data_IF_990752880475
#
_entry.id   IF_990752880475
#
_cell.length_a   1.000
_cell.length_b   1.000
_cell.length_c   1.000
_cell.angle_alpha   90.00
_cell.angle_beta   90.00
_cell.angle_gamma   90.00
#
_symmetry.space_group_name_H-M   'P 1'
#
loop_
_entity.id
_entity.type
_entity.pdbx_description
1 polymer ?
#
# COMPACT_ATOMS: atom_id res chain seq x y z
N UNK A 1 4.58 -7.29 -66.53
CA UNK A 1 5.79 -6.69 -65.76
C UNK A 1 5.73 -6.99 -64.73
N UNK A 2 6.43 -8.39 -63.86
CA UNK A 2 7.68 -8.64 -63.74
C UNK A 2 8.91 -7.55 -63.51
N UNK A 3 9.10 -7.55 -62.56
CA UNK A 3 9.87 -8.41 -61.56
C UNK A 3 9.75 -8.15 -60.30
N UNK A 4 10.27 -8.73 -58.84
CA UNK A 4 10.61 -8.39 -57.49
C UNK A 4 11.97 -8.29 -57.42
N UNK A 5 12.12 -7.55 -56.64
CA UNK A 5 13.43 -7.00 -55.38
C UNK A 5 13.93 -8.17 -54.92
N UNK A 6 15.53 -8.75 -55.27
CA UNK A 6 16.03 -10.23 -55.29
C UNK A 6 16.52 -10.23 -53.23
N UNK A 7 16.44 -10.54 -52.34
CA UNK A 7 17.38 -10.44 -51.50
C UNK A 7 18.87 -11.57 -51.60
N UNK A 8 19.81 -10.74 -51.54
CA UNK A 8 20.78 -11.59 -51.75
C UNK A 8 22.50 -11.26 -50.76
N UNK A 9 22.78 -11.82 -49.74
CA UNK A 9 24.18 -12.43 -49.55
C UNK A 9 24.99 -11.48 -49.36
N UNK A 10 25.63 -11.47 -48.18
CA UNK A 10 27.27 -11.61 -47.66
C UNK A 10 27.85 -10.20 -46.70
N UNK A 11 28.51 -11.40 -44.82
CA UNK A 11 29.65 -11.35 -45.08
C UNK A 11 30.42 -9.97 -44.75
N UNK A 12 30.58 -10.01 -43.30
CA UNK A 12 31.10 -8.71 -42.79
C UNK A 12 31.34 -8.47 -41.12
N UNK A 13 31.96 -9.97 -40.32
CA UNK A 13 32.18 -10.58 -39.46
C UNK A 13 33.77 -9.80 -39.12
N UNK A 14 34.38 -9.62 -37.76
CA UNK A 14 35.82 -9.24 -37.53
C UNK A 14 36.22 -8.20 -37.72
N UNK A 15 36.35 -7.72 -36.32
CA UNK A 15 37.94 -7.36 -35.80
C UNK A 15 37.83 -6.56 -33.93
N UNK A 16 38.56 -7.71 -33.44
CA UNK A 16 38.66 -7.61 -32.01
C UNK A 16 39.89 -7.10 -32.09
N UNK A 17 40.40 -5.91 -31.27
CA UNK A 17 41.63 -5.71 -31.33
C UNK A 17 41.38 -5.40 -29.56
N UNK A 18 42.15 -6.69 -28.86
CA UNK A 18 43.02 -6.40 -27.72
C UNK A 18 44.88 -5.71 -28.39
N UNK A 19 45.06 -5.08 -27.25
CA UNK A 19 46.40 -4.56 -27.18
C UNK A 19 46.36 -3.51 -25.99
N UNK A 20 47.16 -4.25 -24.79
CA UNK A 20 47.70 -2.52 -24.01
C UNK A 20 48.03 -2.88 -22.97
N UNK A 21 49.23 -4.00 -22.82
CA UNK A 21 50.10 -4.07 -21.97
C UNK A 21 51.58 -3.10 -21.62
N UNK A 22 51.86 -3.31 -20.39
CA UNK A 22 52.99 -2.36 -20.03
C UNK A 22 53.42 -2.10 -18.96
N UNK A 23 53.67 -2.88 -17.64
CA UNK A 23 54.24 -2.07 -16.41
C UNK A 23 55.59 -2.52 -16.37
N UNK A 24 56.71 -1.43 -16.00
CA UNK A 24 57.79 -2.05 -15.96
C UNK A 24 58.01 -1.90 -13.92
N UNK A 25 58.70 -3.03 -14.08
CA UNK A 25 59.72 -3.35 -12.63
C UNK A 25 60.86 -2.83 -12.30
N UNK A 26 61.06 -3.00 -11.34
CA UNK A 26 62.23 -3.19 -10.16
C UNK A 26 63.11 -1.22 -10.65
N UNK A 27 63.83 -0.93 -9.18
CA UNK A 27 65.01 -1.15 -9.11
C UNK A 27 65.42 -0.74 -7.66
N UNK A 28 65.75 -0.90 -6.63
CA UNK A 28 66.52 -0.73 -5.88
C UNK A 28 66.67 0.41 -5.05
N UNK A 29 66.69 0.29 -3.54
CA UNK A 29 67.77 0.25 -2.18
C UNK A 29 67.83 -0.25 -1.06
N UNK A 30 68.44 -0.92 -0.70
CA UNK A 30 69.31 -2.08 0.22
C UNK A 30 68.61 -1.27 1.83
N UNK A 31 68.38 -1.96 2.97
CA UNK A 31 68.19 -1.19 3.89
C UNK A 31 70.00 -1.53 4.58
N UNK A 32 70.02 0.04 5.45
CA UNK A 32 71.01 0.14 6.13
C UNK A 32 71.10 -1.18 7.06
N UNK A 33 72.13 -1.47 7.90
CA UNK A 33 72.38 -2.25 9.22
C UNK A 33 71.85 -1.74 10.51
N UNK A 34 70.76 -1.89 11.04
CA UNK A 34 70.40 -1.36 12.18
C UNK A 34 70.70 -1.95 13.42
N UNK A 35 71.32 -0.88 14.46
CA UNK A 35 72.11 -0.87 15.64
C UNK A 35 71.06 -1.98 16.64
N UNK A 36 72.75 -2.67 17.18
CA UNK A 36 71.88 -4.05 17.83
C UNK A 36 71.25 -2.97 19.49
N UNK A 37 70.19 -4.17 20.15
CA UNK A 37 69.74 -3.56 21.45
C UNK A 37 70.32 -3.91 22.01
N UNK A 38 70.71 -3.30 23.27
CA UNK A 38 71.29 -3.52 24.98
C UNK A 38 70.00 -4.20 25.32
N UNK A 39 70.74 -4.84 26.44
CA UNK A 39 69.45 -6.17 27.12
C UNK A 39 69.15 -5.26 28.03
N UNK A 40 67.67 -6.05 28.22
CA UNK A 40 67.15 -5.13 29.54
C UNK A 40 66.91 -6.18 30.30
N UNK A 41 67.51 -5.94 31.27
CA UNK A 41 67.46 -7.16 32.61
C UNK A 41 66.05 -7.16 33.11
N UNK A 42 65.42 -8.55 32.69
CA UNK A 42 63.90 -9.04 33.69
C UNK A 42 64.36 -9.44 34.84
N UNK A 43 62.99 -8.49 35.55
CA UNK A 43 62.88 -8.67 36.87
C UNK A 43 62.07 -9.97 37.19
N UNK A 44 61.98 -10.59 37.72
CA UNK A 44 61.66 -12.35 38.24
C UNK A 44 60.57 -11.95 38.35
N UNK A 45 59.64 -13.44 38.15
CA UNK A 45 57.65 -12.91 38.51
C UNK A 45 57.21 -13.14 39.91
N UNK A 46 56.83 -12.22 40.96
CA UNK A 46 56.42 -12.56 41.83
C UNK A 46 55.33 -13.60 41.92
N UNK A 47 55.15 -14.61 43.33
CA UNK A 47 54.25 -15.91 42.93
C UNK A 47 52.65 -15.15 42.94
N UNK A 48 52.02 -15.76 42.38
CA UNK A 48 50.49 -15.36 42.66
C UNK A 48 50.03 -16.16 44.09
N UNK A 49 48.72 -15.15 44.55
CA UNK A 49 48.17 -16.05 45.56
C UNK A 49 47.43 -17.14 45.07
N UNK A 50 47.41 -18.27 46.07
CA UNK A 50 46.00 -18.93 46.14
C UNK A 50 44.89 -18.88 46.02
N UNK A 51 43.87 -19.53 45.19
CA UNK A 51 42.32 -18.82 45.43
C UNK A 51 41.83 -19.32 47.02
N UNK A 52 41.52 -18.46 47.26
CA UNK A 52 40.41 -18.69 48.55
C UNK A 52 39.13 -19.22 48.02
N UNK A 53 38.86 -20.32 48.40
CA UNK A 53 37.40 -21.29 48.20
C UNK A 53 36.17 -20.63 48.54
N UNK A 54 35.39 -20.02 47.46
CA UNK A 54 34.17 -19.70 47.67
C UNK A 54 33.78 -20.26 48.31
N UNK A 55 32.47 -19.75 49.57
CA UNK A 55 31.50 -21.23 50.05
C UNK A 55 30.26 -21.34 49.07
N UNK A 56 29.51 -22.81 49.40
CA UNK A 56 28.19 -22.24 48.48
C UNK A 56 27.45 -21.50 48.70
N UNK A 57 26.32 -20.93 47.83
CA UNK A 57 25.27 -20.62 48.42
C UNK A 57 23.98 -21.59 48.98
N UNK A 58 23.49 -21.08 49.64
CA UNK A 58 22.33 -21.41 51.02
C UNK A 58 21.44 -20.88 49.68
N UNK A 59 20.44 -22.69 50.01
CA UNK A 59 19.15 -22.86 49.18
C UNK A 59 18.13 -21.62 49.69
N UNK A 60 17.50 -21.35 48.58
CA UNK A 60 16.21 -20.28 48.80
C UNK A 60 15.14 -20.96 49.40
N UNK A 61 14.20 -20.44 50.31
CA UNK A 61 13.14 -21.27 50.71
C UNK A 61 12.04 -21.15 49.60
N UNK A 62 11.37 -22.26 49.83
CA UNK A 62 10.08 -22.29 48.84
C UNK A 62 9.08 -21.66 48.47
N UNK A 63 8.26 -21.05 47.69
CA UNK A 63 7.71 -20.08 47.78
C UNK A 63 6.25 -20.89 48.28
N UNK A 64 5.88 -20.09 49.24
CA UNK A 64 3.87 -20.15 49.84
C UNK A 64 3.29 -20.32 48.92
N UNK A 65 2.10 -21.15 48.43
CA UNK A 65 0.86 -21.02 47.54
C UNK A 65 0.03 -19.45 48.10
N UNK A 66 0.35 -18.98 46.57
CA UNK A 66 -0.71 -17.79 46.55
C UNK A 66 -2.52 -18.22 46.79
N UNK A 67 -3.34 -18.07 47.32
CA UNK A 67 -4.34 -17.83 47.52
C UNK A 67 -4.67 -17.36 46.14
N UNK A 68 -5.94 -18.75 45.79
CA UNK A 68 -6.65 -17.99 44.38
C UNK A 68 -7.65 -17.38 44.28
N UNK A 69 -7.85 -15.98 43.78
CA UNK A 69 -8.41 -14.99 43.79
C UNK A 69 -10.26 -15.29 43.84
N UNK A 70 -11.04 -14.44 44.33
CA UNK A 70 -12.17 -14.43 44.81
C UNK A 70 -12.76 -14.17 43.44
N UNK A 71 -14.26 -15.01 42.50
CA UNK A 71 -14.35 -14.57 41.75
C UNK A 71 -15.11 -12.95 41.87
N UNK A 72 -14.63 -11.95 40.47
CA UNK A 72 -15.44 -10.74 40.66
C UNK A 72 -16.52 -10.81 40.19
N UNK A 73 -17.52 -10.20 41.27
CA UNK A 73 -19.30 -9.93 40.62
C UNK A 73 -19.31 -9.48 39.02
N UNK A 74 -20.13 -10.35 38.50
CA UNK A 74 -20.39 -10.30 36.93
C UNK A 74 -20.61 -9.15 36.77
N UNK A 75 -20.08 -8.15 35.59
CA UNK A 75 -20.67 -6.88 35.11
C UNK A 75 -22.25 -6.78 34.96
N UNK A 76 -22.95 -6.25 35.32
CA UNK A 76 -23.95 -5.82 35.11
C UNK A 76 -24.18 -5.35 33.36
N UNK A 77 -24.94 -5.65 32.52
CA UNK A 77 -25.01 -5.55 31.13
C UNK A 77 -25.03 -4.05 30.83
N UNK A 78 -24.65 -3.28 30.16
CA UNK A 78 -24.63 -1.98 30.17
C UNK A 78 -25.62 -1.69 29.66
N UNK A 79 -26.51 -0.70 30.36
CA UNK A 79 -27.95 0.25 29.64
C UNK A 79 -27.61 0.51 28.15
N UNK A 80 -28.35 0.11 27.36
CA UNK A 80 -28.69 -0.15 26.02
C UNK A 80 -28.04 1.20 25.59
N UNK A 81 -27.53 1.99 25.37
CA UNK A 81 -27.18 3.24 24.67
C UNK A 81 -27.80 3.56 23.21
N UNK A 82 -29.05 3.99 23.73
CA UNK A 82 -29.87 3.71 22.73
C UNK A 82 -29.23 4.80 21.14
N UNK A 83 -29.02 3.70 20.67
CA UNK A 83 -28.30 3.51 19.12
C UNK A 83 -28.80 4.80 18.52
N UNK A 84 -27.69 5.73 18.26
CA UNK A 84 -27.90 7.15 17.48
C UNK A 84 -29.14 6.70 16.47
N UNK A 85 -30.09 7.35 15.68
CA UNK A 85 -31.18 7.05 14.95
C UNK A 85 -29.91 6.73 13.73
N UNK A 86 -30.25 5.25 13.07
CA UNK A 86 -29.72 4.78 12.26
C UNK A 86 -29.70 5.71 11.33
N UNK A 87 -29.07 6.78 10.91
CA UNK A 87 -29.37 7.84 9.40
C UNK A 87 -30.27 7.04 8.41
N UNK A 88 -31.31 6.86 8.28
CA UNK A 88 -31.56 6.16 6.81
C UNK A 88 -31.21 6.22 5.85
N UNK A 89 -31.24 5.05 5.50
CA UNK A 89 -30.18 5.05 4.14
C UNK A 89 -30.91 6.06 3.06
N UNK A 90 -30.21 6.97 2.20
CA UNK A 90 -30.95 7.46 1.67
C UNK A 90 -31.06 7.33 0.10
N UNK A 91 -32.42 6.36 0.24
CA UNK A 91 -31.88 6.34 -1.91
C UNK A 91 -32.47 6.96 -2.67
N UNK A 92 -31.47 6.98 -3.83
CA UNK A 92 -31.75 7.76 -5.31
C UNK A 92 -32.37 6.94 -6.47
N UNK A 93 -33.01 7.97 -6.95
CA UNK A 93 -33.42 7.03 -8.40
C UNK A 93 -32.44 7.04 -9.23
N UNK A 94 -32.07 5.87 -9.61
CA UNK A 94 -30.73 5.43 -10.83
C UNK A 94 -30.20 6.70 -11.82
N UNK A 95 -31.28 7.74 -12.01
CA UNK A 95 -31.05 8.66 -12.79
C UNK A 95 -30.58 9.54 -12.09
N UNK A 96 -30.48 9.88 -10.70
CA UNK A 96 -30.27 11.08 -10.50
C UNK A 96 -28.95 11.40 -10.19
N UNK A 97 -28.15 12.39 -10.03
CA UNK A 97 -26.82 12.60 -10.04
C UNK A 97 -26.63 13.03 -8.08
N UNK A 98 -25.69 12.32 -7.80
CA UNK A 98 -25.28 12.28 -6.44
C UNK A 98 -24.04 12.63 -6.44
N UNK A 99 -23.94 13.54 -5.52
CA UNK A 99 -22.15 13.96 -5.33
C UNK A 99 -21.63 13.82 -3.48
N UNK A 100 -20.21 13.14 -3.36
CA UNK A 100 -19.64 12.54 -2.48
C UNK A 100 -18.38 12.79 -2.46
N UNK A 101 -18.14 12.78 -1.39
CA UNK A 101 -16.45 12.83 -0.75
C UNK A 101 -16.03 14.26 -0.87
N UNK A 102 -14.64 14.56 -0.88
CA UNK A 102 -13.62 15.72 -0.89
C UNK A 102 -14.77 16.63 -2.19
N UNK A 103 -13.93 17.78 -1.39
CA UNK A 103 -14.02 19.07 -2.61
C UNK A 103 -13.09 18.40 -3.55
N UNK A 104 -13.69 18.70 -4.65
CA UNK A 104 -12.54 18.52 -6.19
C UNK A 104 -11.56 19.74 -5.82
N UNK A 105 -10.47 19.02 -6.16
CA UNK A 105 -8.99 20.01 -6.16
C UNK A 105 -8.53 19.86 -4.64
N UNK A 106 -8.95 19.65 -3.97
CA UNK A 106 -8.58 19.50 -2.37
C UNK A 106 -7.21 19.03 -2.36
N UNK A 107 -6.53 18.77 -3.32
CA UNK A 107 -5.16 18.00 -3.27
C UNK A 107 -4.44 17.16 -2.57
N UNK A 108 -5.72 16.27 -2.81
CA UNK A 108 -5.54 14.57 -1.65
C UNK A 108 -5.46 13.76 -2.58
N UNK A 109 -4.33 13.48 -3.98
CA UNK A 109 -4.57 12.69 -4.71
C UNK A 109 -4.69 11.42 -4.55
N UNK A 110 -5.53 10.54 -4.86
CA UNK A 110 -6.14 9.19 -4.66
C UNK A 110 -5.40 7.95 -5.52
N UNK A 111 -5.88 6.50 -5.33
CA UNK A 111 -5.40 5.77 -6.19
C UNK A 111 -6.40 4.54 -5.97
N UNK A 112 -7.06 4.08 -7.36
CA UNK A 112 -8.13 2.78 -6.79
C UNK A 112 -7.32 1.55 -6.50
N UNK A 113 -7.44 0.93 -5.08
CA UNK A 113 -6.63 -0.02 -4.82
C UNK A 113 -7.77 -1.25 -5.21
N UNK A 114 -9.00 -1.41 -5.38
CA UNK A 114 -9.73 -2.44 -5.73
C UNK A 114 -11.11 -2.05 -6.28
N UNK A 115 -11.68 -2.80 -7.24
CA UNK A 115 -13.12 -2.79 -7.48
C UNK A 115 -13.59 -4.04 -7.70
N UNK A 116 -14.60 -3.75 -6.46
CA UNK A 116 -15.40 -5.20 -6.47
C UNK A 116 -16.48 -5.32 -6.39
N UNK A 117 -17.43 -6.20 -7.69
CA UNK A 117 -18.71 -6.39 -7.97
C UNK A 117 -19.30 -7.75 -6.86
N UNK A 118 -20.85 -7.02 -6.82
CA UNK A 118 -21.25 -8.25 -5.58
C UNK A 118 -22.79 -8.50 -6.05
N UNK A 119 -23.32 -9.11 -5.64
CA UNK A 119 -24.76 -9.89 -6.19
C UNK A 119 -25.55 -7.90 -6.74
N UNK A 120 -25.29 -7.33 -5.51
CA UNK A 120 -26.33 -5.92 -5.86
C UNK A 120 -25.55 -4.73 -5.60
N UNK A 121 -24.23 -4.66 -5.09
CA UNK A 121 -23.32 -3.71 -5.34
C UNK A 121 -22.05 -3.66 -6.01
N UNK A 122 -21.41 -2.48 -5.93
CA UNK A 122 -19.87 -1.82 -6.42
C UNK A 122 -19.80 -1.04 -5.71
N UNK A 123 -18.15 -2.13 -5.12
CA UNK A 123 -17.36 -1.23 -3.84
C UNK A 123 -16.08 -0.82 -4.15
N UNK A 124 -15.85 0.15 -4.23
CA UNK A 124 -14.34 0.70 -4.26
C UNK A 124 -13.74 1.07 -3.43
N UNK A 125 -12.68 0.72 -3.26
CA UNK A 125 -11.41 1.04 -2.27
C UNK A 125 -10.29 2.01 -2.50
N UNK A 126 -9.89 2.40 -1.93
CA UNK A 126 -9.23 3.85 -2.22
C UNK A 126 -7.63 3.55 -1.06
N UNK A 127 -6.74 4.19 -2.07
CA UNK A 127 -5.23 4.29 -1.15
C UNK A 127 -5.08 5.32 -1.65
N UNK A 128 -3.70 6.29 -0.58
CA UNK A 128 -3.17 7.63 -1.32
C UNK A 128 -2.16 7.48 -2.36
N UNK A 129 -1.72 8.19 -3.13
CA UNK A 129 -0.87 8.14 -4.14
C UNK A 129 0.66 7.81 -3.41
N UNK A 130 1.59 7.18 -4.02
CA UNK A 130 2.64 6.89 -3.75
C UNK A 130 3.74 7.54 -3.08
N UNK A 131 3.70 8.76 -3.32
CA UNK A 131 4.91 10.10 -3.21
C UNK A 131 4.52 10.33 -1.93
N UNK A 132 5.63 10.83 -1.00
CA UNK A 132 5.77 11.75 0.23
C UNK A 132 4.28 12.85 0.66
N UNK A 133 4.15 13.79 -0.97
CA UNK A 133 3.48 14.92 -0.54
C UNK A 133 2.13 14.59 -0.82
N UNK A 134 1.48 13.13 -0.96
CA UNK A 134 0.34 13.12 -1.04
C UNK A 134 0.09 12.18 0.26
N UNK A 135 0.79 11.46 0.32
CA UNK A 135 0.49 10.93 1.96
C UNK A 135 0.58 11.82 3.03
N UNK A 136 0.93 12.64 3.09
CA UNK A 136 0.93 13.90 4.05
C UNK A 136 -0.42 14.45 4.09
N UNK A 137 -1.00 15.31 2.41
CA UNK A 137 -1.77 15.54 2.42
C UNK A 137 -3.09 14.16 2.87
N UNK A 138 -2.81 12.82 2.59
CA UNK A 138 -4.02 11.83 2.95
C UNK A 138 -4.13 12.36 4.37
N UNK A 139 -3.09 12.38 5.43
CA UNK A 139 -3.12 12.68 6.53
C UNK A 139 -4.26 13.48 7.38
N UNK A 140 -3.67 14.72 6.74
CA UNK A 140 -4.19 15.83 6.94
C UNK A 140 -6.08 16.08 6.97
N UNK A 141 -6.34 15.02 5.60
CA UNK A 141 -7.19 15.17 5.22
C UNK A 141 -8.72 14.50 5.60
N UNK A 142 -9.59 15.26 6.16
CA UNK A 142 -10.78 14.75 7.05
C UNK A 142 -11.64 13.45 6.47
N UNK A 143 -11.96 13.59 5.36
CA UNK A 143 -12.68 12.67 4.44
C UNK A 143 -11.30 12.15 3.27
N UNK A 144 -11.36 10.66 3.34
CA UNK A 144 -10.63 10.22 2.31
C UNK A 144 -11.00 9.72 1.14
N UNK A 145 -11.98 9.78 0.68
CA UNK A 145 -12.38 9.68 -0.69
C UNK A 145 -12.33 10.72 -1.51
N UNK A 146 -12.41 10.43 -2.94
CA UNK A 146 -12.48 11.31 -3.72
C UNK A 146 -13.83 12.49 -3.86
N UNK A 147 -13.19 13.44 -4.32
CA UNK A 147 -15.26 13.95 -5.13
C UNK A 147 -15.12 13.42 -5.86
N UNK A 148 -16.35 12.18 -5.94
CA UNK A 148 -16.90 11.53 -6.58
C UNK A 148 -18.54 12.14 -6.99
N UNK A 149 -18.73 11.96 -8.41
CA UNK A 149 -19.89 12.27 -9.08
C UNK A 149 -20.54 10.64 -9.67
N UNK A 150 -21.38 10.15 -9.02
CA UNK A 150 -22.24 9.72 -9.64
C UNK A 150 -23.59 10.18 -10.51
N UNK A 151 -23.78 9.82 -12.25
CA UNK A 151 -23.97 10.31 -13.34
C UNK A 151 -24.96 9.63 -13.94
N UNK A 152 -26.19 9.91 -14.84
CA UNK A 152 -26.64 8.90 -15.79
C UNK A 152 -26.70 9.78 -17.60
N UNK A 153 -25.11 9.15 -18.32
CA UNK A 153 -25.13 9.53 -19.63
C UNK A 153 -26.46 8.78 -20.30
N UNK A 154 -27.24 9.47 -20.58
CA UNK A 154 -28.58 8.60 -21.63
C UNK A 154 -28.35 8.88 -22.74
N UNK A 155 -27.02 9.27 -23.69
CA UNK A 155 -26.70 8.93 -24.67
C UNK A 155 -25.67 7.53 -24.94
N UNK A 156 -25.11 7.31 -23.81
CA UNK A 156 -24.60 6.43 -23.62
C UNK A 156 -25.48 4.98 -23.08
N UNK A 157 -26.46 5.51 -22.28
CA UNK A 157 -27.15 4.39 -21.69
C UNK A 157 -26.68 3.79 -20.38
N UNK A 158 -25.57 4.71 -19.93
CA UNK A 158 -24.69 4.14 -18.87
C UNK A 158 -24.36 5.03 -17.36
N UNK A 159 -24.72 4.42 -16.20
CA UNK A 159 -24.41 5.06 -15.48
C UNK A 159 -22.81 5.26 -15.04
N UNK A 160 -22.29 6.17 -15.00
CA UNK A 160 -21.15 7.02 -14.53
C UNK A 160 -20.86 7.43 -13.45
N UNK A 161 -19.57 6.85 -12.99
CA UNK A 161 -19.14 7.20 -11.67
C UNK A 161 -17.83 7.74 -12.11
N UNK A 162 -17.41 9.57 -11.88
CA UNK A 162 -16.33 10.34 -12.21
C UNK A 162 -15.62 10.75 -10.21
N UNK A 163 -14.63 9.72 -10.35
CA UNK A 163 -13.68 10.30 -9.53
C UNK A 163 -12.82 11.37 -10.25
N UNK A 164 -12.69 12.43 -9.01
CA UNK A 164 -11.83 13.27 -9.20
C UNK A 164 -10.25 13.55 -9.01
N UNK A 165 -8.96 13.62 -9.52
CA UNK A 165 -7.69 12.97 -8.98
C UNK A 165 -7.58 11.88 -8.15
N UNK A 166 -7.79 10.99 -8.43
CA UNK A 166 -7.78 9.74 -8.74
C UNK A 166 -7.39 8.52 -9.74
N UNK A 167 -6.34 8.57 -9.37
CA UNK A 167 -5.62 7.20 -10.55
C UNK A 167 -5.57 5.89 -9.98
N UNK A 168 -5.13 5.00 -11.53
CA UNK A 168 -5.78 3.66 -11.69
C UNK A 168 -4.05 3.00 -11.06
N UNK A 169 -2.67 3.93 -10.95
CA UNK A 169 -1.27 3.77 -10.93
C UNK A 169 -1.17 4.36 -9.97
N UNK A 170 -0.45 4.11 -8.67
CA UNK A 170 0.24 4.77 -7.38
C UNK A 170 1.92 5.57 -8.11
N UNK A 171 2.23 5.17 -8.95
CA UNK A 171 3.23 5.42 -9.51
C UNK A 171 4.55 5.10 -8.70
N UNK A 172 5.58 5.85 -8.73
CA UNK A 172 6.93 4.83 -8.20
C UNK A 172 6.61 5.58 -6.59
N UNK A 173 7.19 4.60 -5.88
CA UNK A 173 7.27 5.28 -4.84
C UNK A 173 8.22 5.92 -3.98
N UNK A 174 8.23 7.39 -3.92
CA UNK A 174 9.37 8.44 -3.18
C UNK A 174 8.96 9.07 -2.05
N UNK A 175 10.18 9.29 -1.44
CA UNK A 175 10.34 9.91 -0.19
C UNK A 175 11.22 9.77 0.52
N UNK A 176 11.30 10.32 1.90
CA UNK A 176 11.91 10.01 3.08
C UNK A 176 12.15 8.76 3.18
N UNK A 177 12.54 8.60 4.05
CA UNK A 177 12.53 7.06 4.95
C UNK A 177 11.15 6.72 5.84
N UNK A 178 10.78 7.59 6.41
CA UNK A 178 9.00 7.73 7.14
C UNK A 178 8.35 7.15 5.98
N UNK A 179 8.27 7.14 4.93
CA UNK A 179 7.07 7.27 4.07
C UNK A 179 7.33 5.36 4.16
N UNK A 180 8.47 4.62 3.59
CA UNK A 180 8.72 3.34 3.87
C UNK A 180 8.10 2.46 4.60
N UNK A 181 8.67 3.30 5.83
CA UNK A 181 8.31 2.57 7.40
C UNK A 181 7.02 2.57 7.23
N UNK A 182 6.04 3.70 7.22
CA UNK A 182 4.94 4.00 7.54
C UNK A 182 3.81 2.99 6.63
N UNK A 183 4.43 2.88 5.29
CA UNK A 183 3.79 2.21 4.56
C UNK A 183 3.89 0.21 4.74
N UNK A 184 4.94 0.17 5.40
CA UNK A 184 5.08 -1.41 6.15
C UNK A 184 4.60 -1.14 7.44
N UNK A 185 4.29 -0.62 8.29
CA UNK A 185 3.89 -0.50 9.94
C UNK A 185 1.95 -0.56 9.47
N UNK A 186 1.59 -0.13 8.73
CA UNK A 186 0.06 0.02 8.14
C UNK A 186 -0.39 -0.82 7.00
N UNK A 187 0.44 -1.70 6.35
CA UNK A 187 0.25 -2.84 5.75
C UNK A 187 -0.15 -2.43 4.00
N UNK A 188 0.14 -0.99 3.48
CA UNK A 188 -0.67 -0.56 2.70
C UNK A 188 0.43 -1.52 1.50
N UNK A 189 -0.56 -1.85 0.14
CA UNK A 189 0.13 -2.55 -0.92
C UNK A 189 1.10 -2.06 -1.93
N UNK A 190 1.59 -1.15 -1.76
CA UNK A 190 2.56 -0.40 -2.70
C UNK A 190 3.50 -1.20 -3.57
N UNK A 191 4.19 -0.93 -4.78
CA UNK A 191 2.78 -0.27 -5.44
C UNK A 191 1.67 -0.84 -6.01
N UNK A 192 0.66 -0.13 -6.44
CA UNK A 192 -0.51 -0.13 -6.59
C UNK A 192 -0.64 -0.12 -8.31
N UNK A 193 -1.30 -0.68 -8.76
CA UNK A 193 -1.49 -0.82 -10.32
C UNK A 193 -3.54 -1.39 -10.28
N UNK A 194 -4.27 -0.69 -11.34
CA UNK A 194 -5.57 -1.00 -11.33
C UNK A 194 -5.55 -1.06 -12.51
N UNK A 195 -5.86 -2.58 -13.70
CA UNK A 195 -5.77 -2.20 -15.21
C UNK A 195 -7.39 -1.70 -15.54
N UNK A 196 -6.83 -0.95 -16.28
CA UNK A 196 -8.02 0.08 -17.23
C UNK A 196 -9.48 -1.40 -17.68
N UNK A 197 -10.31 -1.90 -18.05
CA UNK A 197 -11.05 -2.35 -18.70
C UNK A 197 -12.34 -3.13 -17.85
N UNK A 198 -12.89 -4.25 -18.34
CA UNK A 198 -14.17 -4.95 -17.77
C UNK A 198 -13.83 -5.25 -15.92
N UNK A 199 -14.88 -4.88 -15.20
CA UNK A 199 -14.16 -5.38 -13.81
C UNK A 199 -16.03 -6.23 -13.18
N UNK A 200 -15.38 -7.12 -12.64
CA UNK A 200 -16.75 -8.38 -12.18
C UNK A 200 -17.26 -8.92 -13.53
N UNK A 201 -18.00 -9.41 -13.22
CA UNK A 201 -19.71 -9.99 -14.14
C UNK A 201 -20.81 -9.23 -13.74
N UNK A 202 -21.85 -9.52 -15.06
CA UNK A 202 -22.79 -9.15 -14.79
C UNK A 202 -23.63 -9.37 -13.64
N UNK A 203 -24.43 -8.39 -13.23
CA UNK A 203 -25.49 -8.76 -12.00
C UNK A 203 -26.70 -8.46 -12.38
N UNK A 204 -27.81 -9.02 -11.35
CA UNK A 204 -29.01 -8.61 -12.17
C UNK A 204 -29.54 -6.68 -12.04
N UNK A 205 -28.62 -6.19 -11.63
CA UNK A 205 -28.75 -4.47 -11.27
C UNK A 205 -27.86 -4.04 -12.80
N UNK A 206 -26.80 -4.62 -12.78
CA UNK A 206 -26.20 -3.77 -14.02
C UNK A 206 -25.23 -4.35 -14.85
N UNK A 207 -24.61 -3.93 -16.05
CA UNK A 207 -23.62 -4.79 -16.77
C UNK A 207 -22.32 -4.70 -17.13
N UNK A 208 -21.73 -5.18 -17.62
CA UNK A 208 -20.61 -4.20 -18.27
C UNK A 208 -19.67 -3.24 -17.99
N UNK A 209 -19.72 -3.46 -16.17
CA UNK A 209 -18.95 -2.74 -15.47
C UNK A 209 -17.28 -2.75 -16.13
N UNK A 210 -16.99 -1.15 -16.52
CA UNK A 210 -15.76 -1.65 -16.73
C UNK A 210 -14.94 0.09 -15.90
N UNK A 211 -13.79 0.22 -15.44
CA UNK A 211 -12.78 1.51 -15.55
C UNK A 211 -11.86 1.65 -16.56
N UNK A 212 -11.70 3.07 -16.44
CA UNK A 212 -10.69 3.89 -17.25
C UNK A 212 -10.81 4.97 -16.79
N UNK A 213 -9.54 5.50 -16.94
CA UNK A 213 -8.89 6.93 -17.05
C UNK A 213 -8.86 8.13 -17.88
N UNK A 214 -8.89 8.66 -17.58
CA UNK A 214 -8.53 10.09 -18.46
C UNK A 214 -7.50 11.27 -17.81
N UNK A 215 -6.54 11.69 -18.05
CA UNK A 215 -5.57 12.59 -16.95
C UNK A 215 -5.41 11.20 -15.52
N UNK A 216 -5.79 12.85 -14.30
CA UNK A 216 -5.86 12.29 -13.32
C UNK A 216 -6.89 11.64 -12.66
N UNK A 217 -7.96 12.13 -13.74
CA UNK A 217 -9.38 11.89 -13.35
C UNK A 217 -9.92 9.83 -13.62
N UNK A 218 -10.18 9.17 -12.92
CA UNK A 218 -11.21 7.39 -13.17
C UNK A 218 -12.21 7.83 -13.04
N UNK A 219 -12.73 7.11 -14.09
CA UNK A 219 -14.09 6.63 -14.52
C UNK A 219 -14.61 5.09 -14.41
N UNK A 220 -15.61 4.86 -14.05
CA UNK A 220 -16.01 3.44 -13.57
C UNK A 220 -17.73 3.47 -14.50
N UNK A 221 -18.26 2.94 -15.17
CA UNK A 221 -18.75 3.10 -16.23
C UNK A 221 -19.81 1.57 -16.14
N UNK A 222 -20.91 1.42 -15.50
CA UNK A 222 -21.92 0.72 -15.86
C UNK A 222 -23.50 0.56 -16.56
N UNK A 223 -23.68 -0.48 -17.26
CA UNK A 223 -25.00 -0.20 -18.01
C UNK A 223 -26.26 -0.80 -17.08
N UNK A 224 -27.13 0.25 -16.44
CA UNK A 224 -27.64 -0.15 -15.54
C UNK A 224 -29.38 -1.12 -15.93
N UNK A 225 -29.65 -2.66 -15.79
CA UNK A 225 -30.57 -3.38 -16.21
C UNK A 225 -32.18 -2.92 -16.09
N UNK A 226 -32.96 -3.12 -16.61
CA UNK A 226 -34.42 -2.80 -15.79
C UNK A 226 -34.96 -3.39 -14.76
N UNK A 227 -33.80 -4.00 -13.99
CA UNK A 227 -34.00 -4.38 -12.40
C UNK A 227 -33.57 -3.12 -11.50
N UNK A 228 -32.37 -2.03 -12.10
CA UNK A 228 -32.26 -1.28 -11.16
C UNK A 228 -33.41 -0.30 -11.41
N UNK A 229 -33.44 0.27 -9.95
CA UNK A 229 -34.56 1.38 -9.80
C UNK A 229 -33.82 2.37 -9.04
N UNK A 230 -33.38 2.22 -8.46
CA UNK A 230 -32.73 3.01 -7.34
C UNK A 230 -31.02 2.52 -6.80
N UNK A 231 -30.49 3.15 -6.11
CA UNK A 231 -29.25 3.03 -5.53
C UNK A 231 -29.06 4.11 -4.40
N UNK A 232 -27.94 3.37 -3.37
CA UNK A 232 -27.91 4.57 -1.89
C UNK A 232 -26.04 4.31 -1.67
N UNK A 233 -25.35 5.02 -1.92
CA UNK A 233 -24.01 4.71 -1.51
C UNK A 233 -24.45 5.02 0.13
N UNK A 234 -23.00 4.30 0.32
CA UNK A 234 -22.41 4.00 1.53
C UNK A 234 -20.70 4.66 1.53
N UNK A 235 -20.32 4.59 2.91
CA UNK A 235 -18.90 5.32 2.45
C UNK A 235 -18.07 4.84 3.69
N UNK A 236 -16.93 4.33 4.21
CA UNK A 236 -16.49 4.16 5.14
C UNK A 236 -14.77 3.66 5.02
N UNK A 237 -14.62 2.88 6.02
CA UNK A 237 -13.00 2.82 6.19
C UNK A 237 -13.16 1.04 6.38
N UNK A 238 -12.33 0.00 5.67
CA UNK A 238 -12.09 -1.46 6.03
C UNK A 238 -11.52 -1.25 8.18
N UNK A 239 -12.48 -2.36 8.68
CA UNK A 239 -12.22 -2.82 9.80
C UNK A 239 -10.94 -2.58 10.46
N UNK A 240 -10.60 -1.90 11.66
CA UNK A 240 -8.92 -1.61 11.96
C UNK A 240 -8.18 -1.42 10.98
N UNK A 241 -8.52 -0.39 9.69
CA UNK A 241 -7.61 0.19 9.14
C UNK A 241 -8.36 1.34 8.60
N UNK A 242 -8.27 2.64 9.45
CA UNK A 242 -8.82 4.05 9.06
C UNK A 242 -7.78 4.60 7.62
N UNK A 243 -6.71 3.82 7.22
CA UNK A 243 -6.08 4.19 5.87
C UNK A 243 -6.48 3.55 4.97
N UNK A 244 -7.60 2.54 4.81
CA UNK A 244 -8.51 2.23 3.20
C UNK A 244 -9.75 2.65 3.30
N UNK A 245 -9.87 3.81 2.88
CA UNK A 245 -11.65 4.09 2.92
C UNK A 245 -11.93 3.59 1.31
N UNK A 246 -13.04 2.90 1.47
CA UNK A 246 -13.87 2.80 0.64
C UNK A 246 -15.08 3.72 0.29
N UNK A 247 -16.11 3.31 -0.88
CA UNK A 247 -17.18 3.66 -1.11
C UNK A 247 -17.91 2.70 -1.63
N UNK A 248 -19.27 2.27 -1.22
CA UNK A 248 -19.89 1.65 -2.30
C UNK A 248 -21.49 1.84 -2.61
N UNK A 249 -21.33 2.03 -4.06
CA UNK A 249 -23.09 1.69 -4.61
C UNK A 249 -24.21 0.37 -4.29
N UNK A 250 -24.83 0.71 -3.67
CA UNK A 250 -25.94 -0.91 -3.69
C UNK A 250 -27.17 -0.36 -4.23
N UNK A 251 -27.23 -1.53 -4.91
CA UNK A 251 -28.79 -1.56 -5.89
C UNK A 251 -29.46 -1.95 -5.52
N UNK A 252 -30.85 -1.62 -5.81
CA UNK A 252 -32.39 -2.76 -5.54
C UNK A 252 -33.25 -2.23 -6.64
N UNK A 253 -34.18 -3.26 -7.02
CA UNK A 253 -35.46 -3.22 -7.74
C UNK A 253 -36.22 -2.36 -6.92
N UNK A 254 -37.47 -2.02 -7.68
CA UNK A 254 -39.18 -1.61 -7.65
C UNK A 254 -39.73 -2.50 -5.80
N UNK A 255 -39.87 -2.22 -5.38
CA UNK A 255 -40.97 -3.34 -4.07
C UNK A 255 -41.87 -3.08 -4.48
#
# INVERSE_FOLDING_TARGET
MREPIPALLLLGAVLLTLAGCGAPAAETSGPEPAATPSPVVQAAPTPSPSPVSTPAPTPAPSPVPTPEPTPSPEPEPPAEEAAAPLEEAVWHDWEDAVTFGMEAGSGCPLVVGEVQVEEDSLTVSLLPAGNEAALLAYLEAEERIPATEVSYDADAGALVLHMSDTALDSGEISGDDWVFDFLNEHGLPYPVSTPMGSVGEDTAYFTKAAISSNGTDTYLTLLPTAEAVQYQVETGCHDGDELRPWFRLTFRGAE
#
